data_IF_906915674024
#
_entry.id   IF_906915674024
#
_cell.length_a   1.000
_cell.length_b   1.000
_cell.length_c   1.000
_cell.angle_alpha   90.00
_cell.angle_beta   90.00
_cell.angle_gamma   90.00
#
_symmetry.space_group_name_H-M   'P 1'
#
loop_
_entity.id
_entity.type
_entity.pdbx_description
1 polymer ?
#
# COMPACT_ATOMS: atom_id res chain seq x y z
N UNK A 1 40.06 -42.45 -9.71
CA UNK A 1 39.94 -41.91 -11.01
C UNK A 1 38.48 -42.01 -11.18
N UNK A 2 37.79 -41.12 -10.90
CA UNK A 2 36.18 -41.82 -11.15
C UNK A 2 36.02 -41.40 -12.82
N UNK A 3 35.53 -42.59 -13.27
CA UNK A 3 35.40 -42.91 -15.21
C UNK A 3 34.53 -41.76 -14.87
N UNK A 4 35.10 -40.59 -16.68
CA UNK A 4 33.97 -39.64 -16.94
C UNK A 4 32.51 -40.63 -17.11
N UNK A 5 32.47 -41.43 -17.84
CA UNK A 5 31.54 -42.16 -17.93
C UNK A 5 30.22 -42.43 -16.82
N UNK A 6 30.72 -42.90 -15.75
CA UNK A 6 30.07 -42.52 -14.94
C UNK A 6 29.53 -41.42 -14.43
N UNK A 7 30.31 -39.63 -14.25
CA UNK A 7 29.80 -38.97 -14.10
C UNK A 7 28.60 -38.32 -14.94
N UNK A 8 28.93 -38.61 -16.39
CA UNK A 8 28.11 -38.02 -17.39
C UNK A 8 26.69 -38.86 -17.12
N UNK A 9 26.76 -39.96 -16.68
CA UNK A 9 25.40 -40.82 -16.36
C UNK A 9 24.85 -40.10 -15.63
N UNK A 10 25.45 -39.89 -14.07
CA UNK A 10 24.99 -39.67 -13.01
C UNK A 10 24.50 -38.01 -13.69
N UNK A 11 25.02 -37.41 -14.08
CA UNK A 11 24.36 -35.77 -14.36
C UNK A 11 23.18 -36.15 -15.60
N UNK A 12 23.00 -37.08 -16.44
CA UNK A 12 21.68 -37.37 -17.46
C UNK A 12 20.96 -37.31 -16.44
N UNK A 13 20.88 -38.52 -14.98
CA UNK A 13 19.87 -38.68 -14.42
C UNK A 13 19.46 -37.48 -13.09
N UNK A 14 20.30 -36.46 -12.97
CA UNK A 14 20.11 -35.46 -12.21
C UNK A 14 19.10 -34.49 -13.15
N UNK A 15 20.02 -33.93 -14.64
CA UNK A 15 18.87 -33.38 -15.29
C UNK A 15 17.54 -33.83 -15.38
N UNK A 16 17.35 -35.26 -15.49
CA UNK A 16 16.13 -36.01 -15.56
C UNK A 16 15.04 -35.38 -14.49
N UNK A 17 15.95 -35.90 -13.28
CA UNK A 17 14.97 -35.31 -12.36
C UNK A 17 14.62 -33.82 -11.82
N UNK A 18 15.86 -32.84 -12.29
CA UNK A 18 15.34 -31.42 -12.40
C UNK A 18 14.16 -30.96 -13.46
N UNK A 19 14.03 -31.63 -14.59
CA UNK A 19 13.27 -31.57 -15.44
C UNK A 19 11.52 -31.91 -15.03
N UNK A 20 11.70 -33.33 -14.35
CA UNK A 20 10.48 -33.69 -13.26
C UNK A 20 9.71 -32.97 -12.34
N UNK A 21 11.27 -32.31 -11.89
CA UNK A 21 10.50 -31.18 -10.66
C UNK A 21 9.93 -29.64 -11.14
N UNK A 22 10.77 -29.23 -12.27
CA UNK A 22 10.42 -28.43 -13.12
C UNK A 22 8.64 -28.25 -13.74
N UNK A 23 8.45 -29.76 -14.52
CA UNK A 23 7.26 -29.79 -14.79
C UNK A 23 6.51 -29.63 -13.84
N UNK A 24 6.27 -30.53 -12.68
CA UNK A 24 5.61 -30.47 -11.47
C UNK A 24 5.11 -28.92 -10.58
N UNK A 25 6.43 -28.17 -10.80
CA UNK A 25 6.12 -27.09 -9.98
C UNK A 25 5.29 -26.13 -11.49
N UNK A 26 5.37 -26.49 -12.54
CA UNK A 26 5.23 -25.66 -13.68
C UNK A 26 3.31 -25.95 -13.29
N UNK A 27 3.06 -27.08 -12.93
CA UNK A 27 1.37 -28.10 -12.98
C UNK A 27 0.88 -27.29 -11.70
N UNK A 28 1.70 -27.08 -10.80
CA UNK A 28 1.32 -26.42 -9.68
C UNK A 28 1.15 -25.24 -8.98
N UNK A 29 1.69 -24.55 -10.10
CA UNK A 29 1.65 -22.97 -10.34
C UNK A 29 0.17 -22.88 -11.43
N UNK A 30 0.13 -23.97 -12.39
CA UNK A 30 -1.11 -23.40 -13.14
C UNK A 30 -2.37 -23.60 -12.25
N UNK A 31 -2.33 -24.78 -11.57
CA UNK A 31 -3.67 -25.06 -10.58
C UNK A 31 -3.74 -23.83 -9.87
N UNK A 32 -2.55 -23.14 -9.13
CA UNK A 32 -2.67 -22.01 -7.98
C UNK A 32 -3.30 -21.09 -9.06
N UNK A 33 -2.72 -20.48 -10.04
CA UNK A 33 -3.41 -19.44 -11.07
C UNK A 33 -4.38 -19.84 -11.39
N UNK A 34 -5.25 -20.85 -11.41
CA UNK A 34 -6.57 -21.02 -11.66
C UNK A 34 -7.30 -20.89 -10.41
N UNK A 35 -6.93 -21.28 -9.72
CA UNK A 35 -7.73 -21.34 -8.12
C UNK A 35 -7.52 -19.65 -7.88
N UNK A 36 -6.77 -18.92 -8.11
CA UNK A 36 -6.75 -17.75 -7.93
C UNK A 36 -7.52 -16.72 -9.07
N UNK A 37 -7.50 -17.39 -10.28
CA UNK A 37 -8.15 -16.36 -10.87
C UNK A 37 -9.94 -16.78 -10.53
N UNK A 38 -10.01 -17.87 -10.41
CA UNK A 38 -11.52 -18.20 -9.77
C UNK A 38 -12.39 -17.51 -8.45
N UNK A 39 -11.14 -17.40 -7.53
CA UNK A 39 -11.19 -16.61 -6.63
C UNK A 39 -11.40 -14.94 -6.24
N UNK A 40 -10.64 -14.75 -7.50
CA UNK A 40 -10.72 -13.39 -8.04
C UNK A 40 -11.86 -12.84 -8.69
N UNK A 41 -12.62 -13.71 -9.06
CA UNK A 41 -14.22 -13.98 -10.02
C UNK A 41 -15.04 -13.52 -9.03
N UNK A 42 -15.28 -14.54 -7.75
CA UNK A 42 -15.77 -14.87 -5.94
C UNK A 42 -15.74 -13.92 -5.70
N UNK A 43 -14.34 -12.96 -5.63
CA UNK A 43 -14.76 -11.92 -4.40
C UNK A 43 -15.35 -10.53 -4.87
N UNK A 44 -15.97 -10.10 -5.62
CA UNK A 44 -16.56 -8.73 -6.58
C UNK A 44 -18.14 -8.99 -5.64
N UNK A 45 -18.32 -10.16 -5.36
CA UNK A 45 -19.89 -10.10 -5.04
C UNK A 45 -20.39 -10.20 -3.48
N UNK A 46 -19.99 -9.85 -2.57
CA UNK A 46 -20.75 -9.85 -1.37
C UNK A 46 -20.27 -8.72 -0.02
N UNK A 47 -19.99 -7.02 -0.04
CA UNK A 47 -20.15 -6.32 0.95
C UNK A 47 -20.75 -5.74 0.90
N UNK A 48 -21.65 -5.99 1.87
CA UNK A 48 -22.29 -4.77 2.83
C UNK A 48 -22.02 -2.97 2.48
N UNK A 49 -23.30 -2.49 1.94
CA UNK A 49 -23.06 -0.70 1.84
C UNK A 49 -22.65 -0.31 3.05
N UNK A 50 -21.26 -0.48 3.87
CA UNK A 50 -20.61 0.69 4.74
C UNK A 50 -20.92 1.90 4.30
N UNK A 51 -21.90 2.52 4.76
CA UNK A 51 -22.37 4.15 5.17
C UNK A 51 -20.70 4.76 5.29
N UNK A 52 -20.31 5.36 4.42
CA UNK A 52 -19.17 6.14 4.62
C UNK A 52 -18.09 6.18 2.95
N UNK A 53 -17.91 5.83 2.10
CA UNK A 53 -17.38 6.16 0.75
C UNK A 53 -17.61 7.61 0.20
N UNK A 54 -17.14 8.83 1.22
CA UNK A 54 -17.12 10.25 0.95
C UNK A 54 -15.54 10.10 0.11
N UNK A 55 -15.37 10.67 -1.03
CA UNK A 55 -14.24 11.28 -1.76
C UNK A 55 -12.98 9.74 -1.29
N UNK A 56 -13.40 9.28 -3.40
CA UNK A 56 -12.33 9.24 -4.01
C UNK A 56 -11.05 10.41 -3.94
N UNK A 57 -10.23 10.21 -3.13
CA UNK A 57 -9.07 11.08 -3.81
C UNK A 57 -8.53 10.65 -5.10
N UNK A 58 -8.41 10.60 -5.74
CA UNK A 58 -8.00 10.80 -7.02
C UNK A 58 -6.43 10.80 -7.16
N UNK A 59 -6.22 8.97 -6.82
CA UNK A 59 -5.10 7.99 -6.90
C UNK A 59 -4.17 9.12 -7.72
N UNK A 60 -3.86 10.14 -7.81
CA UNK A 60 -2.38 10.45 -8.98
C UNK A 60 -2.43 12.13 -8.87
N UNK A 61 -3.52 13.23 -7.91
CA UNK A 61 -3.13 14.33 -7.67
C UNK A 61 -1.89 14.45 -6.63
N UNK A 62 -0.60 15.47 -7.35
CA UNK A 62 0.39 15.63 -6.90
C UNK A 62 -0.19 16.15 -5.56
N UNK A 63 0.47 16.02 -4.01
CA UNK A 63 -0.23 16.66 -2.87
C UNK A 63 -0.07 18.29 -2.38
N UNK A 64 -0.44 18.87 -2.38
CA UNK A 64 -0.67 20.60 -2.21
C UNK A 64 0.95 21.19 -1.66
N UNK A 65 0.99 20.12 -0.45
CA UNK A 65 2.61 20.21 0.16
C UNK A 65 3.50 19.43 0.26
N UNK A 66 4.82 19.83 -0.26
CA UNK A 66 5.62 18.72 -0.39
C UNK A 66 6.26 18.44 1.65
N UNK A 67 6.72 16.98 1.24
CA UNK A 67 7.14 16.73 2.51
C UNK A 67 7.77 17.49 3.59
N UNK A 68 9.17 18.18 3.37
CA UNK A 68 9.48 19.51 3.76
C UNK A 68 8.63 20.50 4.59
N UNK A 69 7.31 21.15 3.34
CA UNK A 69 6.24 21.72 4.14
C UNK A 69 5.48 20.86 5.25
N UNK A 70 4.95 19.79 5.20
CA UNK A 70 4.44 19.03 5.87
C UNK A 70 5.08 18.63 7.44
N UNK A 71 6.19 18.93 7.40
CA UNK A 71 6.98 18.32 8.72
C UNK A 71 6.28 20.21 9.10
N UNK A 72 7.41 21.23 8.55
CA UNK A 72 6.87 22.80 8.95
C UNK A 72 5.20 22.35 9.17
N UNK A 73 4.46 21.86 8.96
CA UNK A 73 2.96 22.00 9.38
C UNK A 73 2.89 21.78 10.91
N UNK A 74 3.43 20.22 10.76
CA UNK A 74 3.27 19.48 11.99
C UNK A 74 4.10 20.33 13.11
N UNK A 75 5.20 20.77 13.35
CA UNK A 75 5.78 21.61 14.17
C UNK A 75 4.92 23.02 14.61
N UNK A 76 4.02 23.79 13.86
CA UNK A 76 2.97 24.72 14.17
C UNK A 76 2.17 24.17 14.95
N UNK A 77 1.68 22.66 14.59
CA UNK A 77 0.50 22.55 15.05
C UNK A 77 0.36 22.04 16.03
N UNK A 78 2.20 21.39 16.60
CA UNK A 78 1.96 21.06 17.89
C UNK A 78 2.85 22.17 19.26
N UNK A 79 3.35 22.80 18.40
CA UNK A 79 2.83 24.48 18.81
C UNK A 79 2.15 24.62 19.60
N UNK A 80 0.73 24.69 18.93
CA UNK A 80 -0.66 24.99 19.72
C UNK A 80 -1.40 25.94 18.30
N UNK A 81 -1.01 25.29 17.43
CA UNK A 81 -1.53 26.28 16.19
C UNK A 81 -2.97 25.51 15.86
N UNK A 82 -3.79 26.12 15.64
CA UNK A 82 -5.26 25.64 15.30
C UNK A 82 -5.05 24.63 13.97
N UNK A 83 -5.72 23.58 13.26
CA UNK A 83 -5.60 23.32 12.04
C UNK A 83 -6.55 24.51 10.93
N UNK A 84 -7.49 25.22 11.91
CA UNK A 84 -8.22 26.38 10.74
C UNK A 84 -7.03 27.48 10.74
N UNK A 85 -6.29 28.26 11.46
CA UNK A 85 -5.45 28.78 11.35
C UNK A 85 -3.95 28.39 10.48
N UNK A 86 -3.88 27.77 10.37
CA UNK A 86 -2.59 26.25 9.58
C UNK A 86 -3.68 27.07 8.32
N UNK A 87 -4.66 26.50 8.30
CA UNK A 87 -5.41 26.71 6.39
C UNK A 87 -5.73 28.19 6.38
N UNK A 88 -5.77 29.02 7.15
CA UNK A 88 -5.83 30.88 6.90
C UNK A 88 -4.42 30.74 6.42
N UNK A 89 -3.53 30.55 7.11
CA UNK A 89 -2.07 30.93 7.25
C UNK A 89 -1.29 30.66 5.84
N UNK A 90 -1.92 29.22 5.50
CA UNK A 90 -1.47 28.56 4.37
C UNK A 90 -2.01 28.53 2.88
N UNK A 91 -3.15 29.42 3.30
CA UNK A 91 -4.51 29.42 1.89
C UNK A 91 -5.12 28.19 1.80
N UNK A 92 -4.82 27.39 2.27
CA UNK A 92 -5.58 25.96 2.08
C UNK A 92 -6.68 25.65 2.92
N UNK A 93 -7.17 24.97 1.85
CA UNK A 93 -8.77 24.25 2.64
C UNK A 93 -8.16 23.71 3.84
N UNK A 94 -9.40 23.34 4.65
CA UNK A 94 -9.24 22.76 5.81
C UNK A 94 -8.92 21.14 5.77
N UNK A 95 -9.43 20.16 5.04
CA UNK A 95 -9.32 19.24 4.50
C UNK A 95 -7.81 18.40 3.95
N UNK A 96 -7.55 19.47 2.94
CA UNK A 96 -6.23 19.52 2.59
C UNK A 96 -5.05 19.48 3.88
N UNK A 97 -5.13 20.65 4.50
CA UNK A 97 -4.10 20.63 6.02
C UNK A 97 -4.52 19.50 6.63
N UNK A 98 -5.47 18.73 7.31
CA UNK A 98 -5.31 17.87 7.84
C UNK A 98 -5.11 16.30 7.04
N UNK A 99 -5.18 16.52 5.63
CA UNK A 99 -4.27 15.25 5.13
C UNK A 99 -2.79 15.31 5.07
N UNK A 100 -2.52 16.49 4.92
CA UNK A 100 -1.06 16.70 5.05
C UNK A 100 -0.37 16.41 6.43
N UNK A 101 -1.20 16.91 7.80
CA UNK A 101 -0.82 16.77 8.90
C UNK A 101 -1.17 15.38 9.65
N UNK A 102 -1.85 14.22 8.82
CA UNK A 102 -1.68 13.38 8.77
C UNK A 102 -1.03 11.97 8.11
N UNK A 103 -0.17 12.94 6.89
CA UNK A 103 0.92 12.39 6.21
C UNK A 103 2.18 12.74 6.94
N UNK A 104 1.98 13.56 7.53
CA UNK A 104 3.47 14.33 8.40
C UNK A 104 2.94 13.26 9.86
N UNK A 105 2.27 12.30 10.36
CA UNK A 105 2.17 11.72 11.34
C UNK A 105 1.83 12.40 12.74
N UNK A 106 1.48 13.91 12.59
CA UNK A 106 0.98 14.23 13.55
C UNK A 106 -0.33 13.87 14.15
N UNK A 107 -0.36 13.88 15.52
CA UNK A 107 -1.75 13.12 16.49
C UNK A 107 -2.60 14.14 15.90
N UNK A 108 -3.57 14.33 15.73
CA UNK A 108 -4.37 15.45 15.60
C UNK A 108 -5.19 15.13 16.74
N UNK A 109 -5.28 16.35 16.91
CA UNK A 109 -6.02 16.43 18.70
C UNK A 109 -7.67 16.59 18.52
N UNK A 110 -8.20 15.20 18.79
CA UNK A 110 -9.77 14.92 18.25
C UNK A 110 -10.53 15.68 19.36
N UNK A 111 -11.19 16.79 18.88
CA UNK A 111 -11.74 17.93 19.45
C UNK A 111 -12.60 18.84 18.41
N UNK A 112 -13.77 18.82 18.56
CA UNK A 112 -14.13 20.68 17.82
C UNK A 112 -13.41 21.39 18.39
N UNK A 113 -12.84 22.36 17.65
CA UNK A 113 -12.45 22.88 18.65
C UNK A 113 -13.37 24.61 19.54
N UNK A 114 -13.54 24.81 20.53
CA UNK A 114 -14.07 25.56 21.56
C UNK A 114 -14.12 27.12 20.84
N UNK A 115 -15.50 27.33 20.65
CA UNK A 115 -15.69 28.29 20.30
C UNK A 115 -15.12 29.60 20.83
N UNK A 116 -14.23 29.98 20.63
CA UNK A 116 -14.11 31.57 21.33
C UNK A 116 -14.44 32.68 20.87
N UNK A 117 -15.37 32.94 21.10
CA UNK A 117 -16.42 34.62 21.08
C UNK A 117 -15.30 35.73 20.93
#
# INVERSE_FOLDING_TARGET
>A
MMDLRRLLRDLGREIDRLAQRNEFLERRLESITGALQGAVRVGAGRRKPGRGARTGARRGAPPKFNDAQAVQLRKEYEKGATSAQLARRHKAALPTILSTLRRAGAKLRRGRPSKKR
#
